data_IF_551974975888
#
_entry.id   IF_551974975888
#
_cell.length_a   1.000
_cell.length_b   1.000
_cell.length_c   1.000
_cell.angle_alpha   90.00
_cell.angle_beta   90.00
_cell.angle_gamma   90.00
#
_symmetry.space_group_name_H-M   'P 1'
#
loop_
_entity.id
_entity.type
_entity.pdbx_description
1 polymer ?
#
# COMPACT_ATOMS: atom_id res chain seq x y z
N UNK A 1 10.72 -22.91 21.74
CA UNK A 1 9.75 -22.42 19.98
C UNK A 1 8.91 -22.19 20.22
N UNK A 2 7.73 -23.11 19.98
CA UNK A 2 6.07 -23.28 20.10
C UNK A 2 5.85 -21.78 20.56
N UNK A 3 6.22 -22.28 22.16
CA UNK A 3 5.70 -20.39 22.81
C UNK A 3 6.22 -19.12 22.11
N UNK A 4 6.64 -19.30 22.20
CA UNK A 4 7.52 -17.73 20.95
C UNK A 4 6.44 -17.88 19.67
N UNK A 5 6.16 -18.91 19.31
CA UNK A 5 5.26 -18.29 17.56
C UNK A 5 3.76 -17.98 18.40
N UNK A 6 3.51 -18.61 19.14
CA UNK A 6 2.19 -18.69 19.84
C UNK A 6 1.59 -17.31 19.91
N UNK A 7 3.10 -16.86 21.15
CA UNK A 7 2.50 -15.33 21.31
C UNK A 7 3.02 -14.47 20.23
N UNK A 8 3.53 -14.64 19.35
CA UNK A 8 3.62 -13.53 17.88
C UNK A 8 2.25 -13.53 17.07
N UNK A 9 1.36 -14.74 17.17
CA UNK A 9 0.60 -15.29 16.36
C UNK A 9 -0.59 -14.52 17.54
N UNK A 10 -0.98 -14.39 18.68
CA UNK A 10 -1.59 -13.81 19.67
C UNK A 10 -1.19 -12.19 19.09
N UNK A 11 -0.34 -11.54 18.97
CA UNK A 11 0.29 -9.94 18.77
C UNK A 11 -0.33 -10.06 17.39
N UNK A 12 -0.52 -11.17 16.26
CA UNK A 12 -1.00 -11.01 15.01
C UNK A 12 -2.25 -10.62 14.82
N UNK A 13 -2.89 -11.53 15.60
CA UNK A 13 -4.79 -11.47 15.82
C UNK A 13 -5.14 -9.97 16.28
N UNK A 14 -4.31 -9.46 17.44
CA UNK A 14 -4.32 -8.30 18.14
C UNK A 14 -4.48 -7.19 16.87
N UNK A 15 -3.03 -7.04 16.71
CA UNK A 15 -2.89 -5.74 15.29
C UNK A 15 -3.86 -6.04 14.30
N UNK A 16 -4.24 -7.49 13.90
CA UNK A 16 -5.52 -7.61 12.73
C UNK A 16 -6.59 -7.01 13.43
N UNK A 17 -7.21 -7.18 14.24
CA UNK A 17 -8.45 -6.36 14.81
C UNK A 17 -8.58 -5.10 15.36
N UNK A 18 -7.21 -4.55 15.31
CA UNK A 18 -7.17 -2.60 15.14
C UNK A 18 -6.85 -2.37 14.10
N UNK A 19 -6.52 -2.99 12.79
CA UNK A 19 -6.19 -2.46 11.60
C UNK A 19 -7.89 -2.83 11.25
N UNK A 20 -8.56 -3.55 11.65
CA UNK A 20 -10.07 -3.44 11.34
C UNK A 20 -11.11 -2.91 11.73
N UNK A 21 -11.00 -2.09 13.18
CA UNK A 21 -11.12 -1.14 13.51
C UNK A 21 -11.28 0.15 12.52
N UNK A 22 -9.88 0.60 12.55
CA UNK A 22 -9.19 1.56 11.90
C UNK A 22 -9.84 1.76 10.81
N UNK A 23 -9.90 0.72 9.69
CA UNK A 23 -10.38 0.21 8.57
C UNK A 23 -12.18 0.80 8.52
N UNK A 24 -12.54 0.56 9.58
CA UNK A 24 -14.14 1.16 10.16
C UNK A 24 -14.36 2.21 10.35
N UNK A 25 -13.21 3.26 11.05
CA UNK A 25 -13.23 4.67 11.24
C UNK A 25 -12.55 5.16 9.97
N UNK A 26 -11.94 4.60 8.84
CA UNK A 26 -11.64 5.68 7.50
C UNK A 26 -13.12 5.48 6.78
N UNK A 27 -13.55 4.07 6.89
CA UNK A 27 -15.18 4.47 5.75
C UNK A 27 -15.65 5.32 6.49
N UNK A 28 -15.45 5.41 8.00
CA UNK A 28 -16.95 6.34 8.44
C UNK A 28 -16.43 8.09 8.23
N UNK A 29 -15.07 8.02 7.98
CA UNK A 29 -14.57 9.72 7.93
C UNK A 29 -14.57 9.85 6.42
N UNK A 30 -14.61 8.98 5.16
CA UNK A 30 -14.46 9.31 3.94
C UNK A 30 -16.12 9.75 4.19
N UNK A 31 -16.87 8.97 4.55
CA UNK A 31 -18.38 9.16 4.34
C UNK A 31 -19.00 10.56 4.78
N UNK A 32 -18.28 11.14 5.49
CA UNK A 32 -17.96 12.51 6.40
C UNK A 32 -17.70 13.62 4.99
N UNK A 33 -16.43 13.51 4.87
CA UNK A 33 -15.40 14.45 3.55
C UNK A 33 -16.62 14.40 2.65
N UNK A 34 -17.35 13.41 1.98
CA UNK A 34 -18.36 13.10 1.03
C UNK A 34 -19.65 13.92 1.35
N UNK A 35 -20.11 14.01 2.38
CA UNK A 35 -21.03 15.03 2.67
C UNK A 35 -20.80 16.29 3.01
N UNK A 36 -19.61 16.53 3.41
CA UNK A 36 -19.17 18.02 3.97
C UNK A 36 -18.65 18.54 2.48
N UNK A 37 -18.25 17.74 0.87
CA UNK A 37 -17.67 18.63 -0.16
C UNK A 37 -19.39 18.47 -0.66
N UNK A 38 -20.31 18.45 -0.63
CA UNK A 38 -21.55 18.09 -0.85
C UNK A 38 -22.25 19.58 -0.35
N UNK A 39 -21.79 19.49 0.64
CA UNK A 39 -22.54 20.95 1.67
C UNK A 39 -21.65 21.80 0.87
N UNK A 40 -20.46 22.27 0.89
CA UNK A 40 -19.38 23.47 0.48
C UNK A 40 -20.10 23.16 -1.48
N UNK A 41 -20.24 22.40 -1.75
CA UNK A 41 -20.17 22.35 -3.61
C UNK A 41 -22.14 23.35 -3.43
N UNK A 42 -23.02 22.98 -2.73
CA UNK A 42 -24.14 23.82 -2.52
C UNK A 42 -23.97 24.86 -2.06
N UNK A 43 -23.30 25.23 -0.93
CA UNK A 43 -23.21 26.90 -0.44
C UNK A 43 -22.67 27.34 -1.90
N UNK A 44 -21.38 27.04 -2.49
CA UNK A 44 -20.60 27.75 -3.58
C UNK A 44 -21.87 28.25 -4.57
N UNK A 45 -22.66 27.38 -5.37
CA UNK A 45 -23.95 27.56 -5.66
C UNK A 45 -24.88 28.49 -5.48
N UNK A 46 -25.17 28.63 -3.86
CA UNK A 46 -25.48 30.08 -3.14
C UNK A 46 -24.62 31.60 -3.34
N UNK A 47 -23.93 31.70 -3.24
CA UNK A 47 -22.74 32.21 -3.39
C UNK A 47 -23.07 33.08 -4.66
N UNK A 48 -22.90 32.15 -5.35
CA UNK A 48 -22.82 32.17 -7.20
C UNK A 48 -24.25 32.90 -7.41
N UNK A 49 -25.20 32.61 -7.18
CA UNK A 49 -26.96 32.49 -7.15
C UNK A 49 -27.01 34.60 -6.59
N UNK A 50 -26.18 34.50 -5.37
CA UNK A 50 -25.98 36.09 -4.63
C UNK A 50 -25.15 37.02 -5.40
N UNK A 51 -24.26 36.50 -6.00
CA UNK A 51 -23.43 37.11 -6.94
C UNK A 51 -23.86 37.65 -8.23
N UNK A 52 -24.43 36.82 -9.20
CA UNK A 52 -25.32 37.28 -10.35
C UNK A 52 -26.29 38.18 -9.85
N UNK A 53 -27.25 38.35 -9.46
CA UNK A 53 -28.50 38.82 -8.38
C UNK A 53 -27.62 40.65 -8.15
N UNK A 54 -26.88 40.48 -8.03
CA UNK A 54 -25.99 41.72 -6.90
C UNK A 54 -25.35 42.27 -8.57
N UNK A 55 -24.92 41.59 -9.76
CA UNK A 55 -24.71 42.02 -10.80
C UNK A 55 -25.66 42.24 -11.31
N UNK A 56 -26.93 41.89 -11.43
CA UNK A 56 -27.99 42.70 -12.52
C UNK A 56 -28.57 43.97 -11.51
N UNK A 57 -28.64 43.51 -10.65
CA UNK A 57 -29.22 45.03 -9.47
C UNK A 57 -28.59 46.06 -9.52
N UNK A 58 -26.97 45.96 -9.83
CA UNK A 58 -25.69 47.10 -10.02
C UNK A 58 -26.06 47.55 -11.79
N UNK A 59 -26.73 46.56 -12.57
CA UNK A 59 -26.81 46.93 -13.96
C UNK A 59 -27.84 48.30 -14.05
N UNK A 60 -29.18 47.36 -13.32
CA UNK A 60 -30.37 48.21 -13.51
C UNK A 60 -29.99 49.49 -13.31
N UNK A 61 -29.08 49.86 -11.45
CA UNK A 61 -28.99 51.15 -10.77
C UNK A 61 -28.13 52.25 -12.07
N UNK A 62 -27.12 52.04 -12.97
CA UNK A 62 -26.72 52.87 -13.86
C UNK A 62 -27.50 52.95 -15.00
N UNK A 63 -28.45 52.85 -14.92
CA UNK A 63 -29.42 53.54 -16.18
C UNK A 63 -30.11 54.88 -15.59
N UNK A 64 -29.89 55.70 -16.34
CA UNK A 64 -30.06 57.06 -16.06
C UNK A 64 -31.34 57.49 -15.75
N UNK A 65 -32.37 56.76 -16.47
CA UNK A 65 -33.78 57.02 -16.93
C UNK A 65 -34.37 56.42 -15.70
N UNK A 66 -33.96 56.30 -14.62
CA UNK A 66 -34.55 55.62 -12.92
C UNK A 66 -35.40 56.58 -12.21
N UNK A 67 -36.67 56.17 -11.68
CA UNK A 67 -37.25 57.25 -10.47
C UNK A 67 -36.19 57.34 -9.31
N UNK A 68 -36.93 58.47 -9.06
CA UNK A 68 -36.02 58.22 -7.27
C UNK A 68 -36.74 56.91 -6.63
N UNK A 69 -37.65 56.39 -6.69
CA UNK A 69 -38.78 55.46 -6.05
C UNK A 69 -37.83 54.19 -6.22
N UNK A 70 -37.93 53.73 -7.99
CA UNK A 70 -37.27 52.68 -8.36
C UNK A 70 -35.58 52.61 -7.94
N UNK A 71 -34.75 53.71 -7.70
CA UNK A 71 -33.66 53.65 -7.27
C UNK A 71 -33.48 53.25 -5.77
N UNK A 72 -34.47 53.98 -5.22
CA UNK A 72 -34.44 53.23 -4.29
C UNK A 72 -35.00 52.23 -3.48
N UNK A 73 -35.81 51.47 -4.07
CA UNK A 73 -36.55 50.04 -4.03
C UNK A 73 -34.74 49.47 -4.81
N UNK A 74 -34.27 49.86 -5.67
CA UNK A 74 -32.99 48.54 -6.28
C UNK A 74 -31.81 49.03 -5.46
N UNK A 75 -31.62 50.05 -4.51
CA UNK A 75 -30.63 50.00 -3.91
C UNK A 75 -31.07 49.25 -2.54
N UNK A 76 -32.02 48.95 -2.13
CA UNK A 76 -33.02 48.43 -0.40
C UNK A 76 -32.80 47.01 -1.31
N UNK A 77 -32.98 46.76 -2.40
CA UNK A 77 -32.67 45.15 -2.97
C UNK A 77 -31.02 44.78 -2.97
N UNK A 78 -30.14 45.95 -2.87
CA UNK A 78 -28.81 45.30 -3.08
C UNK A 78 -27.89 45.10 -1.86
N UNK A 79 -28.87 46.07 -0.91
CA UNK A 79 -27.94 46.15 0.70
C UNK A 79 -28.73 44.78 1.19
N UNK A 80 -30.10 44.13 0.55
CA UNK A 80 -30.46 43.15 1.37
C UNK A 80 -29.36 41.45 0.35
N UNK A 81 -29.10 41.93 -0.44
CA UNK A 81 -28.56 40.98 -1.31
C UNK A 81 -26.96 41.01 -1.05
N UNK A 82 -26.30 42.16 -0.22
CA UNK A 82 -25.26 42.35 -0.11
C UNK A 82 -24.95 41.66 1.56
N UNK A 83 -25.80 41.75 1.97
CA UNK A 83 -26.04 41.25 3.31
C UNK A 83 -26.19 39.48 3.10
N UNK A 84 -26.89 39.26 2.34
CA UNK A 84 -27.13 37.61 1.94
C UNK A 84 -25.23 36.89 1.21
N UNK A 85 -25.30 37.86 0.66
CA UNK A 85 -24.17 37.61 0.09
C UNK A 85 -22.67 37.43 1.48
N UNK A 86 -22.58 38.07 1.85
CA UNK A 86 -21.75 38.43 2.85
C UNK A 86 -21.94 37.16 3.84
N UNK A 87 -23.01 37.08 4.53
CA UNK A 87 -23.40 35.46 5.43
C UNK A 87 -23.29 34.23 4.26
N UNK A 88 -23.40 34.07 2.64
CA UNK A 88 -23.33 33.00 2.14
C UNK A 88 -21.48 32.64 2.11
N UNK A 89 -20.92 33.72 1.95
CA UNK A 89 -19.15 33.84 1.58
C UNK A 89 -18.78 33.02 3.31
N UNK A 90 -19.60 33.65 4.28
CA UNK A 90 -19.11 33.28 5.78
C UNK A 90 -19.24 31.93 5.80
N UNK A 91 -20.46 31.10 5.44
CA UNK A 91 -20.90 30.16 5.79
C UNK A 91 -19.78 28.68 4.69
N UNK A 92 -20.04 29.14 3.60
CA UNK A 92 -18.95 28.65 3.18
C UNK A 92 -17.52 28.59 3.55
N UNK A 93 -16.92 29.79 3.88
CA UNK A 93 -15.46 29.59 4.55
C UNK A 93 -15.45 29.07 5.43
N UNK A 94 -16.81 28.55 6.71
CA UNK A 94 -16.90 27.80 7.79
C UNK A 94 -16.54 26.24 6.91
N UNK A 95 -17.03 25.80 6.33
CA UNK A 95 -17.76 24.88 5.61
C UNK A 95 -16.17 24.38 4.91
N UNK A 96 -15.53 24.84 3.92
CA UNK A 96 -14.21 24.73 3.58
C UNK A 96 -13.09 24.02 4.72
N UNK A 97 -13.21 25.08 5.71
CA UNK A 97 -12.92 24.95 6.66
C UNK A 97 -12.77 23.44 7.58
N UNK A 98 -14.02 23.02 7.62
CA UNK A 98 -14.74 21.87 8.43
C UNK A 98 -14.44 20.94 7.69
N UNK A 99 -14.24 20.85 5.90
CA UNK A 99 -14.01 19.76 5.44
C UNK A 99 -12.45 19.58 5.23
N UNK A 100 -12.08 20.38 5.31
CA UNK A 100 -10.02 20.49 5.48
C UNK A 100 -9.81 19.18 7.12
N UNK A 101 -10.72 19.91 7.51
CA UNK A 101 -10.26 19.29 9.13
C UNK A 101 -10.50 17.63 9.25
N UNK A 102 -12.08 17.57 8.22
CA UNK A 102 -11.93 16.21 7.96
C UNK A 102 -11.12 15.35 6.95
N UNK A 103 -10.40 16.14 5.83
CA UNK A 103 -9.61 15.33 5.19
C UNK A 103 -8.60 15.39 6.04
N UNK A 104 -7.60 16.26 6.81
CA UNK A 104 -6.68 15.92 7.79
C UNK A 104 -7.07 14.50 8.56
N UNK A 105 -8.23 14.33 9.23
CA UNK A 105 -8.46 13.02 10.52
C UNK A 105 -8.31 11.60 9.52
N UNK A 106 -9.38 11.79 7.94
CA UNK A 106 -9.01 10.38 7.64
C UNK A 106 -7.66 10.49 6.75
N UNK A 107 -7.12 11.16 6.43
CA UNK A 107 -5.39 11.19 6.31
C UNK A 107 -4.21 10.48 7.59
N UNK A 108 -4.99 11.05 8.79
CA UNK A 108 -4.51 10.58 9.93
C UNK A 108 -4.71 9.24 10.26
N UNK A 109 -5.86 8.84 10.13
CA UNK A 109 -6.64 7.02 10.01
C UNK A 109 -5.67 6.63 9.07
N UNK A 110 -5.49 6.66 7.61
CA UNK A 110 -4.92 6.05 6.89
C UNK A 110 -3.43 6.07 7.05
N UNK A 111 -2.78 6.90 7.88
CA UNK A 111 -0.86 6.63 7.96
C UNK A 111 -1.07 5.69 9.32
N UNK A 112 -2.25 5.83 10.06
CA UNK A 112 -2.73 4.64 11.14
C UNK A 112 -2.59 3.15 10.72
N UNK A 113 -2.87 3.10 10.21
CA UNK A 113 -3.61 2.08 9.29
C UNK A 113 -2.56 1.01 8.24
N UNK A 114 -1.94 2.45 7.86
CA UNK A 114 -0.35 2.20 7.34
C UNK A 114 0.78 1.51 7.74
N UNK A 115 0.65 2.17 9.38
CA UNK A 115 1.79 1.73 10.41
C UNK A 115 1.20 0.34 10.81
N UNK A 116 -0.36 0.07 11.18
CA UNK A 116 -0.59 -1.73 11.52
C UNK A 116 -0.22 -2.61 10.52
N UNK A 117 -0.80 -2.18 9.04
CA UNK A 117 -0.19 -3.09 8.08
C UNK A 117 1.51 -3.49 7.76
N UNK A 118 2.37 -2.26 8.35
CA UNK A 118 3.72 -2.18 8.22
C UNK A 118 4.08 -3.40 9.73
N UNK A 119 3.44 -3.16 10.58
CA UNK A 119 3.93 -4.01 11.61
C UNK A 119 3.54 -5.33 11.87
N UNK A 120 2.36 -5.41 11.59
CA UNK A 120 1.57 -7.07 11.14
C UNK A 120 2.73 -8.26 10.03
N UNK A 121 2.73 -7.25 9.13
CA UNK A 121 4.05 -7.59 8.04
C UNK A 121 5.43 -7.79 8.68
N UNK A 122 6.45 -7.24 9.43
CA UNK A 122 7.46 -7.56 10.38
C UNK A 122 7.05 -8.55 12.16
N UNK A 123 5.86 -8.66 12.16
CA UNK A 123 5.43 -9.98 13.32
C UNK A 123 5.30 -11.10 12.60
N UNK A 124 5.11 -11.08 10.85
CA UNK A 124 4.42 -12.47 9.78
C UNK A 124 6.22 -12.99 9.77
N UNK A 125 6.95 -11.93 9.40
CA UNK A 125 8.70 -12.57 9.01
C UNK A 125 9.32 -12.69 10.47
N UNK A 126 8.84 -12.09 11.19
CA UNK A 126 9.15 -12.26 12.73
C UNK A 126 8.97 -14.37 13.13
N UNK A 127 7.67 -14.48 12.72
CA UNK A 127 6.60 -15.63 12.88
C UNK A 127 7.18 -16.72 11.93
N UNK A 128 7.76 -16.30 10.29
CA UNK A 128 8.34 -16.99 9.86
C UNK A 128 9.81 -17.73 10.34
N UNK A 129 10.40 -17.09 10.71
CA UNK A 129 12.35 -17.04 11.30
C UNK A 129 12.31 -18.10 12.09
N UNK A 130 11.25 -17.49 12.87
CA UNK A 130 11.22 -18.64 14.33
C UNK A 130 10.62 -20.29 14.19
N UNK A 131 9.94 -20.06 12.92
CA UNK A 131 9.56 -21.29 12.57
C UNK A 131 10.54 -22.40 11.47
N UNK A 132 11.57 -21.25 10.53
CA UNK A 132 12.49 -21.65 10.26
C UNK A 132 13.41 -22.54 10.60
N UNK A 133 14.17 -21.89 11.92
CA UNK A 133 14.80 -21.86 12.71
C UNK A 133 14.66 -23.40 13.58
N UNK A 134 13.19 -23.21 14.11
CA UNK A 134 12.67 -24.73 14.63
C UNK A 134 13.06 -25.60 13.84
N UNK A 135 13.07 -25.78 12.38
CA UNK A 135 12.90 -26.71 11.00
C UNK A 135 14.46 -27.25 10.96
N UNK A 136 15.67 -25.99 11.24
CA UNK A 136 16.81 -26.75 10.92
C UNK A 136 17.56 -27.05 12.16
N UNK A 137 17.02 -26.97 13.15
CA UNK A 137 17.09 -28.34 14.39
C UNK A 137 16.92 -29.46 14.29
N UNK A 138 16.26 -29.81 13.18
CA UNK A 138 15.40 -31.06 12.91
C UNK A 138 16.58 -31.85 11.86
N UNK A 139 17.27 -31.59 11.11
CA UNK A 139 18.48 -32.15 10.57
C UNK A 139 19.34 -32.57 10.87
N UNK A 140 20.03 -31.77 11.82
CA UNK A 140 21.53 -32.36 12.60
C UNK A 140 21.40 -33.43 13.78
N UNK A 141 21.49 -34.37 13.01
CA UNK A 141 21.03 -35.61 14.11
C UNK A 141 20.65 -36.93 13.34
N UNK A 142 21.34 -37.63 12.49
CA UNK A 142 21.32 -39.18 12.12
C UNK A 142 22.88 -39.23 11.17
N UNK A 143 23.72 -39.02 11.78
CA UNK A 143 24.61 -39.54 11.30
C UNK A 143 24.96 -41.18 11.85
N UNK A 144 24.10 -42.21 11.68
CA UNK A 144 24.10 -43.43 11.80
C UNK A 144 24.90 -43.64 10.59
N UNK A 145 26.33 -43.85 10.82
CA UNK A 145 27.31 -44.63 10.29
C UNK A 145 26.53 -46.24 9.18
N UNK A 146 25.77 -46.05 8.14
CA UNK A 146 24.92 -47.05 8.24
C UNK A 146 26.16 -48.12 7.43
N UNK A 147 26.65 -49.09 7.84
CA UNK A 147 27.84 -50.23 7.64
C UNK A 147 26.70 -50.59 6.28
N UNK A 148 26.57 -50.54 5.19
CA UNK A 148 26.58 -51.19 3.98
C UNK A 148 26.25 -52.50 4.10
N UNK A 149 25.52 -53.27 3.73
CA UNK A 149 25.40 -54.90 3.97
C UNK A 149 26.28 -55.07 3.09
N UNK A 150 27.27 -56.33 2.86
CA UNK A 150 28.15 -57.20 2.06
C UNK A 150 27.53 -57.04 0.42
N UNK A 151 26.80 -57.39 0.17
CA UNK A 151 25.37 -57.22 -0.75
C UNK A 151 25.04 -55.90 -1.34
N UNK A 152 25.24 -54.95 -0.83
CA UNK A 152 25.04 -53.09 -1.07
C UNK A 152 26.26 -53.07 -1.45
N UNK A 153 27.13 -53.69 -1.32
CA UNK A 153 28.80 -53.03 -1.79
C UNK A 153 29.09 -53.72 -3.23
N UNK A 154 28.44 -55.35 -3.10
CA UNK A 154 28.48 -55.79 -4.42
C UNK A 154 28.05 -55.66 -5.66
N UNK A 155 26.91 -54.63 -5.53
CA UNK A 155 25.93 -54.29 -6.43
C UNK A 155 26.48 -52.56 -7.24
N UNK A 156 27.66 -51.71 -5.99
CA UNK A 156 28.00 -50.65 -6.67
C UNK A 156 29.08 -51.10 -7.42
N UNK A 157 29.90 -52.34 -7.04
CA UNK A 157 31.25 -52.50 -7.57
C UNK A 157 30.78 -53.54 -9.28
N UNK A 158 29.73 -53.81 -8.95
CA UNK A 158 28.93 -54.88 -10.45
C UNK A 158 28.74 -53.56 -11.26
N UNK A 159 28.43 -52.77 -11.11
CA UNK A 159 27.84 -51.77 -11.65
C UNK A 159 28.59 -50.88 -12.56
N UNK A 160 29.87 -50.68 -12.05
CA UNK A 160 31.08 -49.59 -12.60
C UNK A 160 31.71 -50.45 -13.72
N UNK A 161 31.86 -52.23 -13.28
CA UNK A 161 32.57 -52.83 -14.23
C UNK A 161 32.76 -53.01 -15.82
N UNK A 162 32.60 -51.93 -16.27
CA UNK A 162 32.37 -52.17 -17.93
C UNK A 162 33.69 -53.33 -18.50
N UNK A 163 33.71 -54.31 -17.91
CA UNK A 163 34.09 -55.86 -18.47
C UNK A 163 34.57 -55.26 -20.12
N UNK A 164 35.94 -55.05 -20.04
CA UNK A 164 36.78 -54.89 -21.33
C UNK A 164 37.64 -56.10 -21.20
N UNK A 165 37.37 -56.93 -22.09
CA UNK A 165 39.06 -58.07 -21.97
C UNK A 165 39.71 -57.98 -22.89
N UNK A 166 41.09 -58.38 -22.72
CA UNK A 166 42.02 -57.89 -23.85
C UNK A 166 42.47 -59.16 -24.54
N UNK A 167 42.57 -58.21 -25.88
CA UNK A 167 42.82 -58.78 -27.14
C UNK A 167 44.34 -58.56 -27.31
N UNK A 168 45.49 -59.30 -27.50
CA UNK A 168 47.17 -59.59 -27.94
C UNK A 168 46.90 -59.42 -29.18
N UNK A 169 47.49 -58.01 -29.73
CA UNK A 169 48.77 -58.01 -30.53
C UNK A 169 48.29 -58.45 -32.09
N UNK A 170 48.97 -57.69 -32.91
CA UNK A 170 49.30 -57.82 -34.70
C UNK A 170 49.65 -56.31 -34.84
N UNK A 171 50.83 -56.26 -35.18
CA UNK A 171 51.04 -55.24 -36.17
C UNK A 171 51.42 -53.85 -35.71
N UNK A 172 52.64 -53.29 -35.75
CA UNK A 172 53.39 -52.06 -35.64
C UNK A 172 53.69 -51.52 -37.11
N UNK A 173 53.84 -50.09 -37.28
CA UNK A 173 54.77 -49.20 -36.55
C UNK A 173 53.53 -47.81 -37.48
N UNK A 174 54.11 -46.73 -36.83
CA UNK A 174 54.76 -45.60 -36.94
C UNK A 174 54.97 -44.21 -36.48
N UNK A 175 55.55 -43.71 -35.71
CA UNK A 175 56.02 -42.33 -35.73
C UNK A 175 55.57 -41.18 -36.08
N UNK A 176 55.58 -40.96 -34.63
CA UNK A 176 56.26 -39.05 -35.51
C UNK A 176 55.36 -38.32 -33.69
N UNK A 177 56.79 -37.64 -33.43
CA UNK A 177 57.12 -36.43 -32.85
C UNK A 177 56.05 -35.56 -31.84
N UNK A 178 56.81 -36.15 -30.36
CA UNK A 178 57.57 -34.46 -30.06
C UNK A 178 56.54 -33.33 -29.36
N UNK A 179 56.58 -33.13 -28.46
CA UNK A 179 57.23 -32.25 -27.51
C UNK A 179 57.63 -31.05 -27.38
N UNK A 180 56.93 -30.23 -26.73
CA UNK A 180 57.03 -28.84 -25.92
C UNK A 180 57.67 -27.79 -26.60
N UNK A 181 57.63 -26.78 -25.57
CA UNK A 181 58.35 -25.47 -25.58
C UNK A 181 58.18 -24.34 -26.34
N UNK A 182 56.97 -23.39 -25.12
CA UNK A 182 57.75 -22.02 -25.15
C UNK A 182 57.54 -20.81 -25.70
N UNK A 183 57.12 -20.10 -25.52
CA UNK A 183 57.34 -18.77 -24.47
C UNK A 183 57.82 -17.33 -25.77
N UNK A 184 57.54 -16.54 -25.16
CA UNK A 184 57.75 -15.16 -25.98
C UNK A 184 56.36 -14.37 -26.07
#
# INVERSE_FOLDING_TARGET
MAERVRDIQSEIDKVTKEINDVDAQVGKAEAKVEKAEAEVEKAEAEVEKARTTRREIAKKLKHPDLSEKERAALVAEQEACVADFTAAEKDLAWLRRREEQLRKKEEQLRKEEEQLRKEKEQLRNKEERLQQDGAAGSTSGADVKKKLSPQEIMDKVYKDATYTAPVRARGAPEASHVAAVHAG
#
